data_IF_035112371693
#
_entry.id   IF_035112371693
#
_cell.length_a   1.000
_cell.length_b   1.000
_cell.length_c   1.000
_cell.angle_alpha   90.00
_cell.angle_beta   90.00
_cell.angle_gamma   90.00
#
_symmetry.space_group_name_H-M   'P 1'
#
loop_
_entity.id
_entity.type
_entity.pdbx_description
1 polymer ?
#
# COMPACT_ATOMS: atom_id res chain seq x y z
N UNK A 1 -22.52 -36.61 -4.08
CA UNK A 1 -22.05 -35.04 -4.83
C UNK A 1 -21.07 -34.76 -3.70
N UNK A 2 -19.60 -34.92 -3.97
CA UNK A 2 -18.29 -34.76 -3.56
C UNK A 2 -18.37 -32.93 -3.08
N UNK A 3 -18.57 -32.74 -1.89
CA UNK A 3 -18.47 -31.12 -1.00
C UNK A 3 -17.12 -31.31 -1.81
N UNK A 4 -16.89 -29.91 -2.95
CA UNK A 4 -16.06 -29.22 -3.09
C UNK A 4 -15.09 -28.09 -1.98
N UNK A 5 -14.08 -28.62 -1.36
CA UNK A 5 -13.71 -28.17 0.12
C UNK A 5 -13.96 -26.58 -0.36
N UNK A 6 -14.24 -25.45 0.61
CA UNK A 6 -13.50 -24.20 -0.19
C UNK A 6 -12.27 -24.01 0.55
N UNK A 7 -11.27 -23.86 0.04
CA UNK A 7 -9.95 -23.34 -0.52
C UNK A 7 -9.61 -21.67 -0.33
N UNK A 8 -8.91 -21.09 0.09
CA UNK A 8 -8.22 -19.82 -0.22
C UNK A 8 -8.07 -19.62 -1.69
N UNK A 9 -8.55 -18.55 -2.84
CA UNK A 9 -7.96 -18.38 -4.02
C UNK A 9 -6.46 -18.16 -3.96
N UNK A 10 -5.49 -17.56 -3.16
CA UNK A 10 -4.30 -17.05 -3.03
C UNK A 10 -3.42 -17.91 -2.56
N UNK A 11 -3.64 -18.84 -1.36
CA UNK A 11 -2.96 -19.88 -0.99
C UNK A 11 -3.55 -21.13 -1.04
N UNK A 12 -4.00 -21.66 -1.57
CA UNK A 12 -5.36 -22.59 -1.80
C UNK A 12 -5.08 -23.52 0.16
N UNK A 13 -5.08 -22.82 0.66
CA UNK A 13 -5.33 -23.65 1.89
C UNK A 13 -6.91 -23.59 2.60
N UNK A 14 -7.22 -24.28 3.00
CA UNK A 14 -8.85 -24.59 3.41
C UNK A 14 -9.26 -23.58 4.07
N UNK A 15 -10.66 -22.94 3.71
CA UNK A 15 -10.70 -22.06 4.44
C UNK A 15 -12.67 -21.19 3.76
N UNK A 16 -12.95 -21.19 5.11
CA UNK A 16 -14.59 -20.91 4.55
C UNK A 16 -15.17 -19.76 3.64
N UNK A 17 -13.95 -18.74 3.69
CA UNK A 17 -13.95 -17.36 2.47
C UNK A 17 -13.37 -17.60 1.57
N UNK A 18 -13.33 -17.16 0.69
CA UNK A 18 -12.69 -17.10 -0.88
C UNK A 18 -11.02 -16.46 -0.64
N UNK A 19 -10.93 -15.58 0.29
CA UNK A 19 -9.27 -15.56 0.89
C UNK A 19 -9.33 -15.34 2.33
N UNK A 20 -8.74 -16.10 2.79
CA UNK A 20 -8.28 -16.65 4.10
C UNK A 20 -7.73 -15.27 5.17
N UNK A 21 -8.38 -15.29 6.44
CA UNK A 21 -7.72 -14.00 7.25
C UNK A 21 -6.12 -13.98 6.75
N UNK A 22 -5.51 -14.54 6.84
CA UNK A 22 -3.62 -14.67 6.72
C UNK A 22 -3.73 -13.73 5.38
N UNK A 23 -4.43 -14.33 4.27
CA UNK A 23 -4.05 -13.58 2.81
C UNK A 23 -4.42 -11.70 2.90
N UNK A 24 -5.65 -11.91 3.31
CA UNK A 24 -6.20 -10.44 3.72
C UNK A 24 -5.43 -9.59 4.22
N UNK A 25 -4.94 -9.75 5.55
CA UNK A 25 -4.31 -9.22 6.22
C UNK A 25 -2.83 -8.89 5.39
N UNK A 26 -2.34 -9.75 4.66
CA UNK A 26 -0.97 -9.30 4.23
C UNK A 26 -1.31 -8.48 2.92
N UNK A 27 -1.72 -8.17 2.09
CA UNK A 27 -2.31 -7.87 0.87
C UNK A 27 -2.96 -6.48 1.63
N UNK A 28 -3.47 -5.98 2.89
CA UNK A 28 -4.08 -5.05 3.60
C UNK A 28 -2.82 -4.25 3.91
N UNK A 29 -1.47 -5.04 4.69
CA UNK A 29 -0.51 -4.78 4.83
C UNK A 29 0.26 -4.13 3.88
N UNK A 30 0.43 -5.14 2.73
CA UNK A 30 1.81 -4.63 1.44
C UNK A 30 0.88 -3.16 0.75
N UNK A 31 -0.62 -2.85 0.93
CA UNK A 31 -1.09 -1.36 0.52
C UNK A 31 -1.47 -0.75 1.19
N UNK A 32 -0.63 -0.54 2.58
CA UNK A 32 -0.96 0.40 3.21
C UNK A 32 0.61 0.41 3.78
N UNK A 33 1.90 -0.33 3.20
CA UNK A 33 2.96 -0.05 2.97
C UNK A 33 3.39 1.05 1.98
N UNK A 34 2.48 0.69 0.83
CA UNK A 34 2.90 1.61 -0.15
C UNK A 34 2.41 2.90 -0.59
N UNK A 35 1.19 2.70 0.09
CA UNK A 35 0.51 4.21 0.50
C UNK A 35 1.29 4.98 1.00
N UNK A 36 1.81 4.94 2.29
CA UNK A 36 2.87 5.50 3.19
C UNK A 36 3.81 5.76 2.34
N UNK A 37 4.87 5.17 1.64
CA UNK A 37 6.11 5.19 0.93
C UNK A 37 5.29 6.38 -0.41
N UNK A 38 4.72 6.39 -0.73
CA UNK A 38 3.90 7.37 -2.04
C UNK A 38 3.67 8.98 -1.43
N UNK A 39 3.04 9.00 0.05
CA UNK A 39 2.94 10.22 0.88
C UNK A 39 4.24 10.66 1.38
N UNK A 40 5.13 10.04 1.67
CA UNK A 40 6.15 10.40 2.03
C UNK A 40 6.53 11.14 0.91
N UNK A 41 7.16 10.69 -0.10
CA UNK A 41 7.94 10.80 -1.30
C UNK A 41 7.03 12.35 -1.94
N UNK A 42 5.66 12.66 -1.87
CA UNK A 42 5.28 13.83 -2.52
C UNK A 42 5.23 14.69 -1.23
N UNK A 43 5.66 14.48 0.28
CA UNK A 43 5.91 15.96 1.00
C UNK A 43 7.37 16.32 0.72
N UNK A 44 8.31 15.34 0.68
CA UNK A 44 9.71 15.76 0.73
C UNK A 44 9.36 16.37 -0.77
N UNK A 45 9.17 16.04 -2.06
CA UNK A 45 8.82 17.02 -3.26
C UNK A 45 8.89 18.31 -3.05
N UNK A 46 7.62 18.47 -2.36
CA UNK A 46 6.70 20.05 -1.97
C UNK A 46 7.73 20.84 -1.68
N UNK A 47 8.11 20.16 -0.24
CA UNK A 47 9.04 20.81 0.62
C UNK A 47 10.67 21.26 -0.11
N UNK A 48 11.23 20.67 -1.12
CA UNK A 48 11.92 21.06 -1.91
C UNK A 48 11.80 22.36 -2.85
N UNK A 49 10.85 22.07 -3.43
CA UNK A 49 10.06 23.40 -4.23
C UNK A 49 10.03 24.43 -3.66
N UNK A 50 9.14 24.64 -2.54
CA UNK A 50 9.09 25.63 -1.60
C UNK A 50 10.57 26.43 -1.59
N UNK A 51 11.36 25.45 -1.08
CA UNK A 51 12.73 25.96 -0.32
C UNK A 51 13.20 26.71 -1.88
N UNK A 52 13.40 26.06 -2.89
CA UNK A 52 14.04 26.42 -4.35
C UNK A 52 13.29 27.82 -4.86
N UNK A 53 11.59 27.96 -4.48
CA UNK A 53 11.15 29.36 -5.01
C UNK A 53 11.67 30.78 -3.75
N UNK A 54 11.57 30.03 -2.98
CA UNK A 54 12.26 31.01 -1.80
C UNK A 54 13.56 31.93 -2.15
N UNK A 55 14.64 30.87 -1.91
CA UNK A 55 16.08 31.29 -2.19
C UNK A 55 16.06 32.19 -3.47
N UNK A 56 15.22 31.88 -4.91
CA UNK A 56 14.91 32.62 -6.20
C UNK A 56 14.46 33.75 -6.10
N UNK A 57 13.63 34.11 -4.83
CA UNK A 57 13.59 35.76 -4.45
C UNK A 57 13.67 36.33 -3.63
N UNK A 58 14.91 36.35 -2.86
CA UNK A 58 15.82 36.56 -2.26
C UNK A 58 16.70 37.12 -2.79
N UNK A 59 17.26 36.44 -4.11
CA UNK A 59 18.54 36.93 -4.80
C UNK A 59 18.10 37.48 -6.04
N UNK A 60 16.85 38.54 -5.88
CA UNK A 60 16.26 39.65 -6.76
C UNK A 60 15.96 40.90 -6.20
#
# INVERSE_FOLDING_TARGET
>A
MTEKKKVCMLCGKPSEESICESCKSNVQGEAAHKKQKMEKQVKVGSEVEKDRIVRKHIDK
#
